data_IF_194570470586
#
_entry.id   IF_194570470586
#
_cell.length_a   1.000
_cell.length_b   1.000
_cell.length_c   1.000
_cell.angle_alpha   90.00
_cell.angle_beta   90.00
_cell.angle_gamma   90.00
#
_symmetry.space_group_name_H-M   'P 1'
#
loop_
_entity.id
_entity.type
_entity.pdbx_description
1 polymer ?
#
# COMPACT_ATOMS: atom_id res chain seq x y z
N UNK A 1 -18.66 -6.85 -19.16
CA UNK A 1 -18.84 -7.55 -17.98
C UNK A 1 -19.58 -6.37 -16.93
N UNK A 2 -20.74 -7.29 -16.37
CA UNK A 2 -21.55 -5.60 -15.29
C UNK A 2 -20.65 -6.29 -13.65
N UNK A 3 -19.70 -5.33 -13.43
CA UNK A 3 -18.78 -5.50 -12.66
C UNK A 3 -19.30 -5.28 -11.19
N UNK A 4 -19.99 -4.74 -11.04
CA UNK A 4 -21.03 -4.48 -9.54
C UNK A 4 -21.93 -5.73 -9.44
N UNK A 5 -22.59 -6.57 -10.01
CA UNK A 5 -23.19 -7.68 -9.85
C UNK A 5 -22.11 -8.65 -10.09
N UNK A 6 -21.20 -8.80 -10.52
CA UNK A 6 -20.11 -9.91 -10.35
C UNK A 6 -19.32 -9.95 -9.21
N UNK A 7 -19.09 -8.54 -8.86
CA UNK A 7 -18.48 -8.11 -7.20
C UNK A 7 -18.90 -8.44 -6.28
N UNK A 8 -20.85 -7.82 -6.46
CA UNK A 8 -21.80 -8.37 -5.42
C UNK A 8 -21.50 -10.06 -5.26
N UNK A 9 -21.95 -10.77 -5.96
CA UNK A 9 -21.99 -11.83 -5.90
C UNK A 9 -20.69 -12.13 -5.72
N UNK A 10 -19.27 -12.32 -5.94
CA UNK A 10 -18.21 -12.92 -5.07
C UNK A 10 -18.17 -12.53 -3.65
N UNK A 11 -18.74 -11.02 -3.41
CA UNK A 11 -18.73 -10.88 -2.06
C UNK A 11 -19.55 -11.29 -1.00
N UNK A 12 -20.99 -11.82 -1.47
CA UNK A 12 -21.64 -12.48 -1.04
C UNK A 12 -21.66 -13.70 -0.76
N UNK A 13 -20.45 -14.56 -1.07
CA UNK A 13 -20.18 -15.60 -1.22
C UNK A 13 -20.18 -16.41 -0.06
N UNK A 14 -20.39 -17.56 0.71
CA UNK A 14 -20.57 -18.10 2.07
C UNK A 14 -19.23 -18.30 2.38
N UNK A 15 -18.81 -17.66 3.43
CA UNK A 15 -17.47 -18.30 4.16
C UNK A 15 -16.35 -17.27 4.32
N UNK A 16 -15.42 -17.57 5.57
CA UNK A 16 -14.65 -16.69 5.90
C UNK A 16 -14.03 -15.76 4.05
N UNK A 17 -13.40 -14.74 4.66
CA UNK A 17 -12.51 -13.87 3.96
C UNK A 17 -11.01 -14.63 4.17
N UNK A 18 -10.78 -14.87 3.04
CA UNK A 18 -9.24 -15.42 2.86
C UNK A 18 -8.62 -14.59 1.78
N UNK A 19 -7.00 -14.83 1.52
CA UNK A 19 -6.10 -14.37 1.02
C UNK A 19 -6.98 -14.88 -1.01
N UNK A 20 -7.28 -16.22 -0.50
CA UNK A 20 -7.91 -16.42 -2.32
C UNK A 20 -8.88 -15.60 -2.60
N UNK A 21 -10.17 -15.27 -1.88
CA UNK A 21 -10.80 -14.59 -1.87
C UNK A 21 -10.48 -12.85 -2.40
N UNK A 22 -9.32 -12.22 -1.48
CA UNK A 22 -8.77 -11.02 -2.07
C UNK A 22 -8.07 -11.08 -3.55
N UNK A 23 -7.48 -12.66 -3.98
CA UNK A 23 -7.16 -12.53 -5.29
C UNK A 23 -8.01 -12.82 -5.87
N UNK A 24 -9.10 -13.19 -6.27
CA UNK A 24 -10.19 -13.29 -6.95
C UNK A 24 -10.65 -11.69 -7.23
N UNK A 25 -11.03 -10.89 -5.99
CA UNK A 25 -11.43 -9.68 -6.10
C UNK A 25 -10.44 -8.80 -6.80
N UNK A 26 -9.09 -9.05 -7.05
CA UNK A 26 -8.36 -8.08 -7.22
C UNK A 26 -8.50 -8.79 -8.69
N UNK A 27 -8.39 -9.44 -9.34
CA UNK A 27 -8.34 -10.37 -10.59
C UNK A 27 -9.52 -9.89 -11.16
N UNK A 28 -10.56 -10.05 -10.73
CA UNK A 28 -12.14 -9.29 -11.30
C UNK A 28 -12.09 -8.15 -11.66
N UNK A 29 -10.94 -6.92 -10.69
CA UNK A 29 -11.04 -5.75 -11.08
C UNK A 29 -9.98 -5.32 -12.03
N UNK A 30 -9.30 -6.22 -12.01
CA UNK A 30 -7.86 -6.18 -13.18
C UNK A 30 -9.04 -6.33 -14.45
N UNK A 31 -10.10 -7.66 -14.78
CA UNK A 31 -10.28 -7.77 -15.47
C UNK A 31 -11.16 -6.89 -16.41
N UNK A 32 -11.58 -6.42 -15.40
CA UNK A 32 -12.84 -4.87 -15.48
C UNK A 32 -12.11 -3.63 -16.27
N UNK A 33 -11.22 -3.07 -15.59
CA UNK A 33 -10.52 -1.91 -15.67
C UNK A 33 -9.53 -2.16 -16.91
N UNK A 34 -9.24 -3.70 -17.37
CA UNK A 34 -8.19 -3.92 -18.61
C UNK A 34 -9.63 -3.34 -19.55
N UNK A 35 -10.87 -3.97 -19.40
CA UNK A 35 -11.60 -4.05 -20.72
C UNK A 35 -12.13 -2.20 -20.56
N UNK A 36 -12.53 -1.25 -19.47
CA UNK A 36 -12.14 -0.01 -19.74
C UNK A 36 -10.92 0.62 -20.48
N UNK A 37 -9.96 0.03 -20.35
CA UNK A 37 -9.01 1.04 -20.93
C UNK A 37 -8.85 0.42 -22.20
N UNK A 38 -9.35 -0.88 -22.85
CA UNK A 38 -9.49 -1.20 -24.11
C UNK A 38 -10.86 -0.05 -24.46
N UNK A 39 -11.73 0.25 -24.33
CA UNK A 39 -13.38 0.85 -24.64
C UNK A 39 -12.94 2.74 -24.79
N UNK A 40 -11.83 2.50 -23.86
CA UNK A 40 -11.20 3.90 -24.08
C UNK A 40 -10.96 4.75 -24.97
N UNK A 41 -10.35 3.71 -25.99
CA UNK A 41 -9.11 3.94 -27.45
C UNK A 41 -7.98 4.39 -26.65
N UNK A 42 -7.42 3.80 -25.59
CA UNK A 42 -6.26 4.16 -25.24
C UNK A 42 -5.37 3.14 -26.43
N UNK A 43 -3.85 4.03 -26.47
CA UNK A 43 -2.84 3.68 -26.95
C UNK A 43 -2.27 2.59 -26.18
N UNK A 44 -2.32 1.07 -26.54
CA UNK A 44 -1.51 0.62 -25.43
C UNK A 44 0.05 0.46 -25.53
N UNK A 45 0.32 1.50 -26.44
CA UNK A 45 2.32 1.38 -26.47
C UNK A 45 2.50 2.85 -25.71
N UNK A 46 1.60 3.72 -25.83
CA UNK A 46 2.10 5.31 -25.20
C UNK A 46 1.60 5.25 -23.92
N UNK A 47 0.86 4.13 -23.77
CA UNK A 47 -0.30 4.57 -22.15
C UNK A 47 -0.13 3.36 -21.70
N UNK A 48 -0.27 3.29 -20.16
CA UNK A 48 -0.11 2.26 -18.96
C UNK A 48 -1.56 2.64 -18.05
N UNK A 49 -2.16 1.94 -17.62
CA UNK A 49 -3.15 1.77 -16.47
C UNK A 49 -2.13 1.24 -15.55
N UNK A 50 -2.19 1.73 -13.88
CA UNK A 50 -1.30 1.03 -13.44
C UNK A 50 -2.06 1.27 -12.20
N UNK A 51 -1.87 0.02 -10.88
CA UNK A 51 -2.47 0.30 -9.63
C UNK A 51 -1.26 0.34 -8.72
N UNK A 52 -1.29 1.06 -7.58
CA UNK A 52 -0.08 1.82 -6.96
C UNK A 52 -0.67 1.55 -5.43
N UNK A 53 0.09 1.24 -4.35
CA UNK A 53 -0.31 1.27 -3.10
C UNK A 53 -1.24 0.23 -2.85
N UNK A 54 -1.71 -0.05 -1.99
CA UNK A 54 -2.72 -1.16 -1.34
C UNK A 54 -3.04 -1.97 -2.80
N UNK A 55 -3.54 -1.21 -3.76
CA UNK A 55 -4.15 -2.21 -5.08
C UNK A 55 -2.83 -2.65 -5.57
N UNK A 56 -1.86 -2.04 -5.98
CA UNK A 56 -0.87 -2.44 -6.92
C UNK A 56 -0.04 -3.27 -6.14
N UNK A 57 0.05 -3.63 -4.56
CA UNK A 57 0.17 -4.95 -3.77
C UNK A 57 -0.57 -6.16 -3.99
N UNK A 58 -1.83 -6.17 -4.65
CA UNK A 58 -2.90 -7.16 -4.98
C UNK A 58 -3.57 -7.44 -3.20
N UNK A 59 -3.68 -6.29 -2.51
CA UNK A 59 -4.18 -6.22 -1.18
C UNK A 59 -5.70 -5.10 -1.38
N UNK A 60 -6.74 -6.19 -1.88
CA UNK A 60 -7.87 -5.14 -2.37
C UNK A 60 -8.92 -5.78 -1.57
N UNK A 61 -9.15 -5.08 -0.23
CA UNK A 61 -10.25 -5.31 0.44
C UNK A 61 -11.50 -4.31 -0.05
N UNK A 62 -12.93 -5.39 0.38
CA UNK A 62 -14.17 -5.29 0.05
C UNK A 62 -14.42 -3.77 -0.15
N UNK A 63 -14.12 -2.51 0.84
CA UNK A 63 -14.42 -1.21 0.88
C UNK A 63 -13.49 -0.75 0.54
N UNK A 64 -12.24 -0.76 0.19
CA UNK A 64 -11.12 -0.61 -0.14
C UNK A 64 -11.33 0.72 -1.42
N UNK A 65 -10.60 1.87 -1.56
CA UNK A 65 -10.21 1.97 -2.48
C UNK A 65 -9.91 2.16 -3.46
N UNK A 66 -9.42 2.25 -5.16
CA UNK A 66 -8.97 2.00 -6.06
C UNK A 66 -8.24 3.04 -6.00
N UNK A 67 -6.32 2.89 -6.25
CA UNK A 67 -5.70 4.05 -6.30
C UNK A 67 -4.68 3.40 -7.71
N UNK A 68 -5.03 4.25 -8.66
CA UNK A 68 -5.03 4.26 -9.97
C UNK A 68 -3.84 5.88 -10.50
N UNK A 69 -3.22 5.27 -11.74
CA UNK A 69 -2.48 6.26 -12.55
C UNK A 69 -2.54 5.74 -13.82
N UNK A 70 -3.17 6.56 -14.46
CA UNK A 70 -3.05 6.92 -16.71
C UNK A 70 -1.42 7.10 -16.49
N UNK A 71 -0.66 6.13 -16.81
CA UNK A 71 0.95 7.05 -17.49
C UNK A 71 0.49 6.82 -18.43
N UNK A 72 1.53 7.62 -18.96
CA UNK A 72 1.46 7.87 -20.78
C UNK A 72 2.61 8.85 -21.04
N UNK A 73 3.04 8.58 -22.35
CA UNK A 73 3.74 9.49 -22.80
C UNK A 73 3.71 10.78 -23.14
N UNK A 74 5.02 11.68 -23.36
CA UNK A 74 4.42 13.23 -23.14
C UNK A 74 3.48 13.72 -24.69
N UNK A 75 3.58 13.04 -25.66
CA UNK A 75 2.60 13.09 -27.12
C UNK A 75 1.52 12.18 -27.18
N UNK A 76 1.66 11.24 -26.34
CA UNK A 76 -0.01 10.53 -26.30
C UNK A 76 -0.97 11.59 -26.05
N UNK A 77 -1.95 11.32 -27.31
CA UNK A 77 -3.38 11.87 -26.79
C UNK A 77 -3.96 10.89 -25.61
N UNK A 78 -4.39 11.43 -24.70
CA UNK A 78 -5.34 11.01 -22.98
C UNK A 78 -6.05 11.78 -22.96
N UNK A 79 -6.49 12.85 -23.78
CA UNK A 79 -7.93 13.55 -23.99
C UNK A 79 -8.99 12.97 -23.80
N UNK A 80 -9.83 12.95 -23.05
CA UNK A 80 -10.93 11.68 -22.75
C UNK A 80 -11.00 10.58 -22.54
N UNK A 81 -9.57 9.80 -23.14
CA UNK A 81 -9.09 8.87 -22.46
C UNK A 81 -9.54 8.23 -20.93
N UNK A 82 -8.96 9.75 -20.12
CA UNK A 82 -8.85 9.10 -18.74
C UNK A 82 -10.33 9.47 -18.11
N UNK A 83 -11.27 10.30 -18.87
CA UNK A 83 -12.59 10.47 -18.25
C UNK A 83 -13.40 9.02 -18.41
N UNK A 84 -13.31 8.38 -19.88
CA UNK A 84 -13.96 7.19 -20.29
C UNK A 84 -13.44 6.17 -19.30
N UNK A 85 -12.15 6.06 -18.28
CA UNK A 85 -12.17 4.90 -17.56
C UNK A 85 -12.57 5.22 -16.28
N UNK A 86 -12.91 6.49 -15.94
CA UNK A 86 -12.57 7.20 -14.34
C UNK A 86 -14.25 7.49 -13.92
N UNK A 87 -14.98 7.69 -15.25
CA UNK A 87 -17.02 7.94 -15.18
C UNK A 87 -17.68 6.38 -14.71
N UNK A 88 -16.73 5.13 -15.22
CA UNK A 88 -17.68 3.80 -15.23
C UNK A 88 -17.08 3.94 -13.73
N UNK A 89 -16.04 4.09 -13.27
CA UNK A 89 -15.67 3.71 -11.91
C UNK A 89 -16.10 4.29 -10.77
N UNK A 90 -17.02 5.56 -11.35
CA UNK A 90 -17.51 6.47 -10.18
C UNK A 90 -19.16 5.89 -10.43
N UNK A 91 -19.34 5.36 -11.56
CA UNK A 91 -21.08 4.76 -11.60
C UNK A 91 -21.05 3.34 -10.96
N UNK A 92 -20.01 2.78 -10.73
CA UNK A 92 -20.15 1.66 -10.01
C UNK A 92 -20.23 2.00 -8.60
N UNK A 93 -20.26 2.96 -8.16
CA UNK A 93 -20.06 3.37 -6.52
C UNK A 93 -18.85 3.14 -5.88
N UNK A 94 -17.69 2.84 -6.93
CA UNK A 94 -16.22 2.89 -6.17
C UNK A 94 -15.26 3.81 -5.94
N UNK A 95 -14.74 3.73 -4.96
CA UNK A 95 -13.66 5.38 -4.62
C UNK A 95 -12.70 5.10 -5.32
N UNK A 96 -11.94 6.30 -5.97
CA UNK A 96 -11.56 6.02 -6.85
C UNK A 96 -10.12 7.52 -6.07
N UNK A 97 -8.97 6.88 -6.41
CA UNK A 97 -7.75 8.29 -6.20
C UNK A 97 -6.89 7.85 -6.99
N UNK A 98 -6.97 8.69 -8.01
CA UNK A 98 -6.35 8.87 -9.59
C UNK A 98 -5.53 9.80 -9.95
N UNK A 99 -4.61 9.32 -11.17
CA UNK A 99 -4.56 10.42 -11.97
C UNK A 99 -3.40 10.65 -13.05
N UNK A 100 -2.96 11.30 -13.92
CA UNK A 100 -2.75 11.40 -15.07
C UNK A 100 -1.00 11.50 -15.39
N UNK A 101 -0.47 11.14 -15.26
CA UNK A 101 1.09 11.43 -15.35
C UNK A 101 1.91 11.07 -16.82
N UNK A 102 2.65 11.73 -17.23
CA UNK A 102 3.79 11.21 -17.73
C UNK A 102 5.47 10.59 -16.67
N UNK A 103 6.19 9.95 -17.09
CA UNK A 103 7.02 9.15 -16.08
C UNK A 103 7.74 10.56 -15.35
N UNK A 104 8.40 10.92 -16.38
CA UNK A 104 9.03 12.62 -15.52
C UNK A 104 8.27 12.83 -14.48
N UNK A 105 7.00 13.31 -14.46
CA UNK A 105 5.93 13.66 -13.60
C UNK A 105 5.60 13.04 -12.62
N UNK A 106 5.75 11.73 -12.93
CA UNK A 106 5.53 10.54 -11.60
C UNK A 106 6.56 10.65 -10.69
N UNK A 107 7.84 10.52 -11.43
CA UNK A 107 9.39 10.59 -10.55
C UNK A 107 8.92 12.06 -9.74
N UNK A 108 9.53 13.00 -10.20
CA UNK A 108 9.26 14.31 -9.40
C UNK A 108 8.76 14.05 -8.23
N UNK A 109 6.95 14.30 -8.38
CA UNK A 109 5.93 13.75 -7.14
C UNK A 109 6.68 12.90 -6.57
N UNK A 110 7.40 11.73 -6.84
CA UNK A 110 7.81 10.41 -5.75
C UNK A 110 8.97 11.40 -4.98
N UNK A 111 9.69 12.41 -5.73
CA UNK A 111 10.76 12.93 -5.21
C UNK A 111 10.72 13.89 -4.08
N UNK A 112 9.21 14.75 -4.05
CA UNK A 112 8.50 15.36 -2.82
C UNK A 112 7.81 15.13 -2.18
N UNK A 113 7.43 13.69 -2.45
CA UNK A 113 6.09 13.33 -1.47
C UNK A 113 6.15 11.92 -1.05
N UNK A 114 6.56 11.61 0.30
CA UNK A 114 6.65 10.01 1.12
C UNK A 114 5.38 9.21 0.69
N UNK A 115 4.25 9.67 0.36
CA UNK A 115 2.92 8.65 0.28
C UNK A 115 3.16 8.35 -1.31
N UNK A 116 3.45 9.25 -2.43
CA UNK A 116 3.67 9.10 -3.44
C UNK A 116 4.99 8.05 -3.88
N UNK A 117 6.18 8.40 -3.21
CA UNK A 117 7.20 7.26 -3.33
C UNK A 117 6.62 5.57 -2.71
N UNK A 118 6.06 5.74 -1.74
CA UNK A 118 5.61 4.17 -1.30
C UNK A 118 4.83 3.90 -2.00
N UNK A 119 3.98 4.62 -2.56
CA UNK A 119 2.65 3.69 -3.61
C UNK A 119 3.51 3.63 -4.27
N UNK A 120 4.40 4.29 -5.17
CA UNK A 120 5.08 3.71 -6.53
C UNK A 120 5.85 2.56 -6.13
N UNK A 121 6.19 2.11 -5.43
CA UNK A 121 7.65 1.36 -4.84
C UNK A 121 6.42 -0.07 -5.48
N UNK A 122 5.56 -0.47 -5.16
CA UNK A 122 4.52 -1.04 -5.68
C UNK A 122 3.25 -1.41 -6.83
N UNK A 123 4.07 -0.40 -7.62
CA UNK A 123 3.31 -0.29 -8.59
C UNK A 123 3.30 -1.56 -9.83
N UNK A 124 2.25 -1.60 -9.93
CA UNK A 124 2.42 -2.93 -11.38
C UNK A 124 1.17 -2.53 -12.69
N UNK A 125 1.31 -2.97 -12.90
CA UNK A 125 0.47 -3.06 -14.84
C UNK A 125 -1.17 -3.36 -14.72
N UNK A 126 -1.50 -3.06 -14.96
CA UNK A 126 -3.51 -3.52 -15.11
C UNK A 126 -3.78 -3.75 -16.45
N UNK A 127 -3.11 -2.52 -17.49
CA UNK A 127 -3.31 -2.82 -19.16
C UNK A 127 -2.27 -1.85 -19.70
N UNK A 128 -2.12 -1.90 -21.02
CA UNK A 128 -1.33 -0.94 -21.73
C UNK A 128 0.46 -1.32 -21.81
N UNK A 129 1.59 -0.20 -21.46
CA UNK A 129 2.73 -0.21 -21.53
C UNK A 129 3.25 -0.75 -20.58
N UNK A 130 4.00 -1.76 -20.51
CA UNK A 130 4.84 -2.39 -19.18
C UNK A 130 5.83 -1.45 -19.09
N UNK A 131 6.12 -1.00 -20.45
CA UNK A 131 8.02 -0.49 -20.40
C UNK A 131 7.56 1.10 -19.75
N UNK A 132 6.39 1.37 -19.98
CA UNK A 132 6.45 3.01 -18.73
C UNK A 132 6.52 2.59 -17.21
N UNK A 133 5.72 1.41 -17.05
CA UNK A 133 5.41 0.98 -15.52
C UNK A 133 6.79 0.70 -14.91
N UNK A 134 7.75 0.10 -15.88
CA UNK A 134 8.83 -0.76 -15.37
C UNK A 134 10.08 1.04 -15.41
N UNK A 135 9.96 1.54 -16.05
CA UNK A 135 10.57 2.95 -16.11
C UNK A 135 10.41 3.57 -15.12
N UNK A 136 9.17 4.12 -14.70
CA UNK A 136 8.82 4.22 -13.58
C UNK A 136 9.47 3.91 -12.33
N UNK A 137 9.12 2.42 -12.25
CA UNK A 137 9.77 1.55 -11.31
C UNK A 137 11.25 2.10 -10.92
N UNK A 138 11.92 1.80 -11.88
CA UNK A 138 13.45 2.20 -11.92
C UNK A 138 14.09 2.99 -11.69
N UNK A 139 13.34 4.24 -11.75
CA UNK A 139 13.75 5.73 -11.91
C UNK A 139 12.92 5.78 -10.76
N UNK A 140 11.95 5.30 -10.02
CA UNK A 140 11.72 5.56 -8.47
C UNK A 140 12.57 4.69 -7.51
N UNK A 141 12.78 4.10 -7.88
CA UNK A 141 13.73 2.74 -6.73
C UNK A 141 15.38 3.20 -6.84
N UNK A 142 15.82 4.09 -8.16
CA UNK A 142 17.03 4.45 -8.24
C UNK A 142 17.46 5.96 -7.55
N UNK A 143 16.05 7.07 -7.36
CA UNK A 143 16.14 7.89 -6.95
C UNK A 143 15.83 7.47 -5.08
N UNK A 144 15.32 6.68 -4.94
CA UNK A 144 14.52 6.13 -3.36
C UNK A 144 16.53 5.77 -2.78
N UNK A 145 16.83 4.72 -3.59
CA UNK A 145 18.38 4.41 -2.80
C UNK A 145 19.34 5.64 -3.01
N UNK A 146 19.33 6.47 -3.84
CA UNK A 146 20.50 7.54 -4.28
C UNK A 146 20.05 8.72 -2.90
N UNK A 147 18.91 8.72 -2.36
CA UNK A 147 18.49 9.39 -1.44
C UNK A 147 18.31 9.04 0.19
N UNK A 148 18.55 7.65 0.28
CA UNK A 148 17.73 7.21 1.11
C UNK A 148 18.12 7.27 3.08
N UNK A 149 19.26 7.94 3.15
CA UNK A 149 19.66 8.17 4.37
C UNK A 149 18.58 9.45 4.56
N UNK A 150 18.45 10.26 3.81
CA UNK A 150 17.84 11.24 4.10
C UNK A 150 16.34 10.62 3.95
N UNK A 151 15.54 9.97 3.10
CA UNK A 151 14.34 9.80 2.90
C UNK A 151 14.11 8.83 4.03
N UNK A 152 14.63 8.19 4.80
CA UNK A 152 14.43 7.27 5.89
C UNK A 152 14.29 7.60 7.18
N UNK A 153 15.40 9.24 7.16
CA UNK A 153 15.19 9.97 8.41
C UNK A 153 13.52 10.66 8.52
N UNK A 154 12.90 11.29 7.17
CA UNK A 154 11.89 11.48 6.97
C UNK A 154 10.55 10.50 7.22
N UNK A 155 11.12 9.22 6.70
CA UNK A 155 10.07 8.45 6.67
C UNK A 155 9.96 7.78 8.53
N UNK A 156 10.73 8.21 9.04
CA UNK A 156 10.52 7.29 10.34
C UNK A 156 10.15 8.65 10.97
N UNK A 157 10.07 10.30 10.89
CA UNK A 157 9.56 11.07 11.36
C UNK A 157 8.01 11.12 11.45
N UNK A 158 7.34 10.30 9.81
CA UNK A 158 6.07 10.23 9.71
C UNK A 158 5.67 9.14 10.56
N UNK A 159 6.25 7.82 10.54
CA UNK A 159 6.02 6.78 11.54
C UNK A 159 5.83 7.37 12.71
N UNK A 160 6.68 8.05 13.49
CA UNK A 160 6.92 8.40 14.96
C UNK A 160 5.33 9.62 15.17
N UNK A 161 5.49 9.99 14.36
CA UNK A 161 3.86 11.42 14.32
C UNK A 161 2.31 10.41 14.42
N UNK A 162 2.68 9.08 13.02
CA UNK A 162 1.42 8.02 13.06
C UNK A 162 1.50 7.22 14.51
N UNK A 163 2.46 6.66 15.15
CA UNK A 163 2.41 6.07 16.63
C UNK A 163 1.91 7.27 17.73
N UNK A 164 2.41 8.21 17.40
CA UNK A 164 1.67 9.05 18.79
C UNK A 164 0.01 9.12 18.33
N UNK A 165 0.19 9.25 17.21
CA UNK A 165 -1.47 9.49 16.95
C UNK A 165 -2.64 8.16 16.89
N UNK A 166 -1.93 7.06 16.28
CA UNK A 166 -3.03 6.11 16.42
C UNK A 166 -2.55 4.91 17.12
N UNK A 167 -1.28 4.66 17.59
CA UNK A 167 -0.97 4.29 19.01
C UNK A 167 -0.54 2.81 18.55
N UNK A 168 0.00 1.66 19.45
CA UNK A 168 0.43 0.40 19.05
C UNK A 168 -0.53 -0.64 19.45
N UNK A 169 -1.22 -1.00 17.87
CA UNK A 169 -1.65 -2.53 17.55
C UNK A 169 -2.20 -3.42 18.53
N UNK A 170 -1.02 -3.97 19.58
CA UNK A 170 -0.81 -4.94 20.30
C UNK A 170 -1.98 -4.85 21.41
N UNK A 171 -1.40 -3.25 21.86
CA UNK A 171 -2.27 -2.75 23.30
C UNK A 171 -3.42 -1.81 23.23
N UNK A 172 -4.25 -1.63 22.30
CA UNK A 172 -5.71 -1.19 21.95
C UNK A 172 -6.54 -2.16 22.07
N UNK A 173 -7.62 -1.83 23.12
CA UNK A 173 -8.69 -2.46 22.90
C UNK A 173 -9.63 -2.36 21.67
N UNK A 174 -9.49 -1.04 20.91
CA UNK A 174 -10.06 -0.94 19.49
C UNK A 174 -8.91 -0.68 18.35
N UNK A 175 -8.40 -1.84 17.91
CA UNK A 175 -7.34 -1.33 17.30
C UNK A 175 -7.69 -0.52 15.99
N UNK A 176 -6.56 0.26 15.11
CA UNK A 176 -6.69 0.83 13.98
C UNK A 176 -5.46 -0.34 12.75
N UNK A 177 -6.51 -1.47 12.86
CA UNK A 177 -5.71 -2.00 11.61
C UNK A 177 -5.03 -1.99 10.59
N UNK A 178 -4.86 -0.77 10.40
CA UNK A 178 -3.85 -0.35 9.47
C UNK A 178 -2.47 0.93 9.82
N UNK A 179 -3.71 1.43 10.63
CA UNK A 179 -2.51 2.66 10.83
C UNK A 179 -1.57 2.72 11.96
N UNK A 180 -2.37 1.66 12.91
CA UNK A 180 -1.82 1.36 14.86
C UNK A 180 -0.34 0.89 14.24
N UNK A 181 0.82 0.94 14.87
CA UNK A 181 1.81 0.89 14.61
C UNK A 181 1.97 -1.13 14.96
N UNK A 182 2.74 -1.98 13.74
CA UNK A 182 2.50 -2.64 14.08
C UNK A 182 1.00 -3.26 13.10
N UNK A 183 0.68 -2.60 12.21
CA UNK A 183 -0.93 -3.01 11.22
C UNK A 183 0.11 -3.04 9.97
N UNK A 184 -0.69 -2.95 8.98
CA UNK A 184 -0.66 -3.46 7.57
C UNK A 184 0.13 -2.19 6.55
N UNK A 185 -0.01 -0.91 7.36
CA UNK A 185 1.10 -0.05 7.09
C UNK A 185 2.83 -0.47 7.07
N UNK A 186 3.17 -0.59 8.22
CA UNK A 186 4.65 -0.81 8.98
C UNK A 186 4.85 -2.03 7.81
N UNK A 187 4.46 -2.87 7.18
CA UNK A 187 4.67 -3.59 6.06
C UNK A 187 5.45 -3.21 4.76
N UNK A 188 4.50 -1.94 4.61
CA UNK A 188 5.22 -1.23 3.51
C UNK A 188 6.13 -0.75 3.66
N UNK A 189 6.28 -0.21 5.19
CA UNK A 189 7.52 0.95 5.81
C UNK A 189 8.36 -0.11 5.71
N UNK A 190 8.43 -1.82 6.07
CA UNK A 190 9.75 -2.34 5.58
C UNK A 190 9.97 -2.73 4.89
N UNK A 191 9.19 -2.82 3.90
CA UNK A 191 9.42 -2.80 1.94
C UNK A 191 10.38 -1.58 1.83
N UNK A 192 9.99 -0.86 2.25
CA UNK A 192 11.06 0.83 1.98
C UNK A 192 12.21 0.74 2.43
N UNK A 193 12.27 0.14 3.58
CA UNK A 193 13.74 -0.32 4.39
C UNK A 193 14.68 -1.00 3.24
N UNK A 194 13.55 -1.92 3.16
CA UNK A 194 14.85 -2.88 2.19
C UNK A 194 15.03 -2.34 0.90
N UNK A 195 14.30 -1.74 0.17
CA UNK A 195 14.30 -1.54 -1.46
C UNK A 195 15.27 -0.28 -0.86
N UNK A 196 15.76 0.52 0.42
CA UNK A 196 16.77 1.46 -0.03
C UNK A 196 17.88 0.80 0.38
N UNK A 197 18.40 -0.36 0.81
CA UNK A 197 19.20 -0.81 0.45
C UNK A 197 20.85 0.02 1.42
N UNK A 198 19.90 0.14 2.44
CA UNK A 198 20.70 0.97 3.41
C UNK A 198 20.48 -0.34 4.73
N UNK A 199 19.31 -0.97 5.07
CA UNK A 199 19.66 -1.66 5.87
C UNK A 199 18.16 -2.89 5.57
N UNK A 200 18.82 -4.33 6.09
CA UNK A 200 17.71 -5.50 5.79
C UNK A 200 16.63 -5.45 6.47
N UNK A 201 15.20 -5.69 6.44
CA UNK A 201 14.22 -5.78 6.59
C UNK A 201 13.13 -6.83 6.09
N UNK A 202 13.61 -7.99 6.95
CA UNK A 202 12.70 -9.57 6.08
C UNK A 202 11.67 -9.12 6.02
N UNK A 203 10.61 -8.71 5.52
CA UNK A 203 9.24 -8.23 5.47
C UNK A 203 8.79 -9.97 4.88
N UNK A 204 9.38 -10.66 4.25
CA UNK A 204 8.55 -11.93 4.00
C UNK A 204 8.13 -12.87 4.88
N UNK A 205 9.18 -12.95 5.83
CA UNK A 205 8.78 -13.54 6.92
C UNK A 205 7.53 -13.17 7.57
N UNK A 206 7.22 -12.10 7.41
CA UNK A 206 5.88 -11.85 7.99
C UNK A 206 4.15 -12.05 7.21
N UNK A 207 4.31 -12.74 6.20
CA UNK A 207 3.52 -13.19 5.19
C UNK A 207 1.99 -13.85 6.26
N UNK A 208 2.50 -14.83 7.01
CA UNK A 208 1.10 -14.98 7.73
C UNK A 208 1.02 -14.17 8.55
N UNK A 209 1.28 -13.22 9.08
CA UNK A 209 0.86 -11.90 10.23
C UNK A 209 0.19 -11.08 9.20
N UNK A 210 0.44 -10.81 8.34
CA UNK A 210 0.05 -10.15 7.49
C UNK A 210 -1.28 -10.29 6.52
N UNK A 211 -1.41 -11.66 6.50
CA UNK A 211 -2.63 -12.48 6.07
C UNK A 211 -3.50 -12.66 7.29
N UNK A 212 -2.93 -12.42 8.07
CA UNK A 212 -3.79 -12.40 9.80
C UNK A 212 -4.66 -10.87 9.82
N UNK A 213 -3.85 -9.93 9.78
CA UNK A 213 -4.18 -8.66 9.45
C UNK A 213 -5.16 -8.40 8.22
N UNK A 214 -4.94 -8.72 7.31
CA UNK A 214 -5.66 -8.88 5.89
C UNK A 214 -6.71 -9.58 5.86
N UNK A 215 -7.24 -10.68 6.35
CA UNK A 215 -8.34 -11.03 6.68
C UNK A 215 -9.34 -10.39 7.73
N UNK A 216 -9.01 -10.12 8.74
CA UNK A 216 -9.57 -8.98 9.92
C UNK A 216 -10.39 -7.95 9.10
N UNK A 217 -9.69 -7.55 8.62
CA UNK A 217 -9.61 -5.95 7.56
C UNK A 217 -10.58 -6.11 6.64
N UNK A 218 -10.38 -7.26 5.88
CA UNK A 218 -11.84 -7.91 5.28
C UNK A 218 -13.09 -8.37 5.87
N UNK A 219 -12.91 -9.05 6.79
CA UNK A 219 -14.09 -9.49 7.75
C UNK A 219 -14.66 -8.09 8.48
N UNK A 220 -13.85 -7.37 8.79
CA UNK A 220 -14.16 -5.57 9.10
C UNK A 220 -14.83 -5.11 8.04
N UNK A 221 -14.79 -4.55 6.47
CA UNK A 221 -15.12 -4.24 5.75
C UNK A 221 -16.32 -5.22 5.11
N UNK A 222 -16.52 -6.40 5.23
CA UNK A 222 -17.74 -7.41 4.86
C UNK A 222 -19.06 -6.78 5.98
N UNK A 223 -18.63 -7.07 7.15
CA UNK A 223 -19.84 -6.85 8.14
C UNK A 223 -19.84 -5.43 8.34
N UNK A 224 -19.24 -4.49 8.22
CA UNK A 224 -19.75 -2.96 7.76
C UNK A 224 -20.23 -2.15 6.92
N UNK A 225 -20.23 -3.08 5.49
CA UNK A 225 -20.11 -2.29 4.49
C UNK A 225 -19.36 -1.08 3.90
N UNK A 226 -18.37 -0.80 4.53
CA UNK A 226 -17.76 0.71 5.13
C UNK A 226 -16.49 0.72 4.80
N UNK A 227 -15.46 1.66 4.27
CA UNK A 227 -14.05 1.53 4.66
C UNK A 227 -14.01 2.41 6.20
N UNK A 228 -12.92 1.85 6.52
CA UNK A 228 -12.58 2.17 7.78
C UNK A 228 -11.37 0.61 8.06
N UNK A 229 -10.41 1.31 8.71
CA UNK A 229 -9.43 0.17 9.25
C UNK A 229 -9.77 -0.05 10.66
N UNK A 230 -10.18 0.76 11.93
CA UNK A 230 -10.51 0.67 12.80
C UNK A 230 -11.55 -0.20 13.52
N UNK A 231 -11.02 -1.57 14.06
CA UNK A 231 -11.91 -2.54 14.63
C UNK A 231 -12.26 -2.05 16.37
N UNK A 232 -13.67 -1.14 15.93
CA UNK A 232 -13.82 -1.08 16.85
C UNK A 232 -14.97 -2.19 18.18
N UNK A 233 -14.90 -1.99 19.27
CA UNK A 233 -16.11 -3.18 20.57
C UNK A 233 -16.65 -3.53 19.79
N UNK A 234 -17.90 -3.05 18.97
CA UNK A 234 -19.17 -3.29 18.79
C UNK A 234 -19.16 -4.04 17.07
N UNK A 235 -18.00 -3.64 16.12
CA UNK A 235 -17.64 -4.67 15.11
C UNK A 235 -16.85 -5.73 15.65
N UNK A 236 -16.14 -6.21 16.80
CA UNK A 236 -15.00 -7.25 16.56
C UNK A 236 -16.46 -8.53 17.31
N UNK A 237 -17.47 -8.73 17.56
CA UNK A 237 -18.32 -9.98 17.79
C UNK A 237 -19.05 -10.37 16.54
N UNK A 238 -19.14 -9.40 15.33
CA UNK A 238 -19.28 -9.97 14.33
C UNK A 238 -18.12 -10.36 13.29
N UNK A 239 -17.23 -9.63 13.27
CA UNK A 239 -15.62 -10.27 12.88
C UNK A 239 -15.58 -11.27 13.05
N UNK A 240 -15.30 -11.55 14.33
CA UNK A 240 -15.07 -12.94 15.22
C UNK A 240 -15.68 -14.39 14.42
N UNK A 241 -17.32 -13.74 14.35
CA UNK A 241 -18.36 -14.54 13.76
C UNK A 241 -18.17 -14.72 12.31
N UNK A 242 -17.71 -14.13 11.79
CA UNK A 242 -17.43 -14.29 10.11
C UNK A 242 -16.18 -14.81 9.60
N UNK A 243 -15.33 -14.99 10.82
CA UNK A 243 -14.02 -15.28 10.63
C UNK A 243 -13.97 -16.95 11.24
N UNK A 244 -14.56 -17.48 12.00
CA UNK A 244 -14.59 -19.14 12.69
C UNK A 244 -13.49 -18.46 13.94
N UNK A 245 -13.63 -17.47 14.47
CA UNK A 245 -13.05 -17.22 15.54
C UNK A 245 -13.96 -17.58 16.91
N UNK A 246 -13.64 -18.46 17.82
CA UNK A 246 -14.76 -18.59 19.07
C UNK A 246 -15.64 -17.14 19.96
N UNK A 247 -14.52 -16.43 19.96
CA UNK A 247 -14.85 -15.34 20.13
C UNK A 247 -14.12 -14.01 20.11
N UNK A 248 -14.73 -12.25 20.58
CA UNK A 248 -14.16 -12.11 20.33
C UNK A 248 -12.23 -11.35 20.65
N UNK A 249 -12.28 -12.10 21.88
CA UNK A 249 -10.78 -12.47 23.13
C UNK A 249 -10.01 -13.10 21.83
N UNK A 250 -10.30 -14.26 21.25
CA UNK A 250 -9.77 -15.34 20.05
C UNK A 250 -9.70 -14.28 18.85
N UNK A 251 -10.41 -13.57 18.30
CA UNK A 251 -9.91 -12.56 17.44
C UNK A 251 -8.71 -11.27 17.31
N UNK A 252 -8.84 -10.60 19.60
CA UNK A 252 -7.74 -9.91 19.41
C UNK A 252 -6.59 -10.47 19.44
N UNK A 253 -6.83 -11.45 20.27
CA UNK A 253 -5.15 -12.12 20.54
C UNK A 253 -4.21 -12.34 18.97
N UNK A 254 -5.07 -12.91 18.26
CA UNK A 254 -4.80 -12.98 16.62
C UNK A 254 -4.12 -11.80 15.82
N UNK A 255 -5.00 -10.80 15.97
CA UNK A 255 -4.86 -9.42 15.64
C UNK A 255 -3.28 -8.77 16.70
N UNK A 256 -3.22 -8.75 18.15
CA UNK A 256 -2.36 -8.80 18.77
C UNK A 256 -0.68 -9.37 18.56
N UNK A 257 -1.31 -10.52 18.57
CA UNK A 257 -0.25 -11.66 17.88
C UNK A 257 0.59 -11.09 16.51
N UNK A 258 -0.19 -11.12 15.64
CA UNK A 258 0.38 -10.22 14.86
C UNK A 258 1.31 -8.92 14.86
N UNK A 259 0.36 -8.03 15.51
CA UNK A 259 0.83 -6.34 15.34
C UNK A 259 2.05 -6.70 15.98
N UNK A 260 2.29 -7.26 17.27
CA UNK A 260 3.70 -7.49 17.80
C UNK A 260 4.42 -8.08 17.02
N UNK A 261 4.66 -9.09 16.00
CA UNK A 261 5.35 -9.41 15.18
C UNK A 261 5.68 -8.10 13.85
N UNK A 262 4.80 -7.74 13.69
CA UNK A 262 5.36 -6.67 12.50
C UNK A 262 5.86 -5.71 13.53
N UNK A 263 5.55 -5.15 14.79
CA UNK A 263 6.26 -4.14 15.44
C UNK A 263 7.47 -4.30 15.63
N UNK A 264 8.00 -5.33 16.02
CA UNK A 264 9.23 -5.94 16.37
C UNK A 264 10.21 -6.12 15.16
N UNK A 265 9.58 -6.93 14.16
CA UNK A 265 10.49 -6.47 12.90
C UNK A 265 10.69 -5.12 11.87
N UNK A 266 10.06 -4.16 12.38
CA UNK A 266 9.77 -2.70 12.37
C UNK A 266 10.78 -1.92 13.28
N UNK A 267 11.16 -2.48 14.54
CA UNK A 267 12.10 -2.20 15.36
C UNK A 267 13.58 -2.43 14.98
N UNK A 268 13.43 -3.58 14.94
CA UNK A 268 14.79 -4.17 14.31
C UNK A 268 14.98 -3.65 12.90
N UNK A 269 14.58 -3.07 11.95
CA UNK A 269 14.58 -2.94 10.93
C UNK A 269 15.10 -1.42 11.00
N UNK A 270 14.83 -0.66 11.59
CA UNK A 270 14.73 1.15 12.29
C UNK A 270 16.42 1.13 13.26
N UNK A 271 16.52 0.05 14.12
CA UNK A 271 17.34 0.03 14.67
C UNK A 271 18.65 -0.31 13.77
N UNK A 272 18.98 -1.16 12.74
CA UNK A 272 19.70 -1.67 11.91
C UNK A 272 20.16 -0.18 11.05
N UNK A 273 18.36 0.62 10.58
CA UNK A 273 19.12 1.84 9.67
C UNK A 273 19.40 2.32 10.77
N UNK A 274 19.48 2.81 12.00
CA UNK A 274 20.20 4.06 12.43
C UNK A 274 21.69 3.87 12.72
N UNK A 275 22.14 2.37 13.19
CA UNK A 275 23.51 1.61 13.00
C UNK A 275 24.24 2.47 11.55
N UNK A 276 23.94 1.91 10.58
CA UNK A 276 24.05 1.57 9.17
C UNK A 276 24.42 3.48 8.95
N UNK A 277 22.87 4.11 9.20
CA UNK A 277 23.40 5.94 8.72
C UNK A 277 24.71 6.52 9.91
N UNK A 278 25.02 6.27 11.07
CA UNK A 278 25.70 6.38 11.78
C UNK A 278 27.04 6.16 11.53
N UNK A 279 27.08 5.03 11.08
CA UNK A 279 28.58 4.20 10.32
C UNK A 279 28.91 4.98 9.23
N UNK A 280 28.37 5.18 8.53
CA UNK A 280 28.40 6.18 7.31
C UNK A 280 29.24 7.86 7.52
N UNK A 281 28.39 8.83 8.78
CA UNK A 281 28.49 9.70 9.11
C UNK A 281 29.93 9.66 10.05
N UNK A 282 30.41 8.69 10.36
CA UNK A 282 31.85 8.46 11.27
C UNK A 282 33.17 8.58 9.89
N UNK A 283 32.54 7.72 8.69
CA UNK A 283 33.50 7.52 7.90
C UNK A 283 33.46 8.56 6.54
N UNK A 284 32.90 9.84 6.49
CA UNK A 284 32.91 10.53 6.11
C UNK A 284 34.03 12.27 6.97
N UNK A 285 35.23 12.18 7.08
CA UNK A 285 35.77 13.34 7.94
C UNK A 285 36.18 14.74 7.05
N UNK A 286 35.53 14.87 5.99
CA UNK A 286 36.20 15.98 5.51
C UNK A 286 34.95 17.17 6.15
N UNK A 287 34.23 16.87 6.49
CA UNK A 287 32.75 18.04 7.07
C UNK A 287 33.14 18.64 8.60
N UNK A 288 34.75 17.81 9.13
CA UNK A 288 34.61 18.69 10.28
C UNK A 288 35.38 19.58 10.42
N UNK A 289 36.29 20.16 9.16
CA UNK A 289 37.48 20.97 8.81
C UNK A 289 36.92 22.63 8.31
N UNK A 290 35.35 22.69 8.36
CA UNK A 290 34.76 24.27 8.14
C UNK A 290 34.20 24.32 8.93
N UNK A 291 34.65 24.49 10.52
CA UNK A 291 33.73 24.96 11.73
C UNK A 291 34.61 25.43 12.68
N UNK A 292 36.08 25.85 12.66
CA UNK A 292 37.46 26.35 13.37
C UNK A 292 37.75 27.22 11.91
N UNK A 293 37.39 28.50 12.02
CA UNK A 293 38.19 29.85 11.67
C UNK A 293 37.70 30.44 12.66
N UNK A 294 38.79 31.07 13.02
CA UNK A 294 38.28 32.59 14.38
C UNK A 294 37.77 33.68 13.91
#
# INVERSE_FOLDING_TARGET
MDYPSARSELLSRPGRPTAARRRALVGLTDDWLQGLFAEAGADPQKTALVAVGGYGKGNLAPASDLDLVLLHEPRADVVGVADKIWYPIWDAGMRLDHSVRTVPEARRLAGQDLKVVLGILDVRTIAGSEELTESLRAAVLQDWRALAPRRLSELREVVDYRVERSGELPHLLEPDLKESYGGVRDLTILRAISASWVADAPHQALDVHAEALLDVRDGLHTVTGRHGDKLTLQEQPPVAALLDDLDPDVLLRRVSAAGRAIAYANDEAWYRVGRATASRRSLNPVRRLRSTRP
#
